data_IF_153847960065
#
_entry.id   IF_153847960065
#
_cell.length_a   1.000
_cell.length_b   1.000
_cell.length_c   1.000
_cell.angle_alpha   90.00
_cell.angle_beta   90.00
_cell.angle_gamma   90.00
#
_symmetry.space_group_name_H-M   'P 1'
#
loop_
_entity.id
_entity.type
_entity.pdbx_description
1 polymer ?
#
# COMPACT_ATOMS: atom_id res chain seq x y z
N UNK A 1 6.91 31.17 -50.19
CA UNK A 1 6.85 29.82 -50.04
C UNK A 1 7.56 28.82 -49.09
N UNK A 2 8.70 29.67 -49.28
CA UNK A 2 9.37 29.01 -48.14
C UNK A 2 9.54 29.18 -46.31
N UNK A 3 9.20 30.69 -46.62
CA UNK A 3 8.78 31.21 -45.01
C UNK A 3 7.60 30.68 -43.93
N UNK A 4 6.45 30.32 -44.80
CA UNK A 4 5.20 29.38 -44.58
C UNK A 4 5.71 28.04 -44.01
N UNK A 5 6.61 27.45 -44.52
CA UNK A 5 7.08 26.16 -44.45
C UNK A 5 7.84 25.99 -42.48
N UNK A 6 8.39 26.87 -42.61
CA UNK A 6 9.09 26.87 -41.10
C UNK A 6 8.13 26.80 -40.22
N UNK A 7 7.20 27.82 -40.29
CA UNK A 7 6.38 28.15 -39.45
C UNK A 7 5.45 27.19 -39.23
N UNK A 8 4.94 26.51 -39.97
CA UNK A 8 4.04 25.05 -39.86
C UNK A 8 5.06 23.92 -39.06
N UNK A 9 6.17 23.94 -38.89
CA UNK A 9 7.11 23.11 -38.43
C UNK A 9 7.30 23.66 -37.63
N UNK A 10 7.31 24.92 -37.12
CA UNK A 10 7.41 24.97 -35.29
C UNK A 10 6.40 24.95 -34.40
N UNK A 11 4.94 24.98 -35.22
CA UNK A 11 3.99 24.45 -34.37
C UNK A 11 3.70 23.02 -34.22
N UNK A 12 4.34 22.39 -34.77
CA UNK A 12 3.84 20.65 -34.55
C UNK A 12 4.96 20.53 -32.98
N UNK A 13 5.59 21.15 -32.82
CA UNK A 13 6.46 20.91 -31.43
C UNK A 13 6.18 21.39 -29.94
N UNK A 14 4.02 20.77 -30.44
CA UNK A 14 3.31 20.63 -29.28
C UNK A 14 3.97 19.85 -28.46
N UNK A 15 4.56 19.95 -27.21
CA UNK A 15 5.21 19.36 -26.31
C UNK A 15 3.72 18.46 -25.68
N UNK A 16 4.12 17.16 -25.84
CA UNK A 16 2.92 16.72 -24.59
C UNK A 16 3.16 16.95 -23.45
N UNK A 17 2.64 17.60 -22.56
CA UNK A 17 3.42 18.54 -21.37
C UNK A 17 2.06 16.95 -21.07
N UNK A 18 2.88 15.86 -20.28
CA UNK A 18 2.28 14.88 -19.33
C UNK A 18 1.96 15.70 -18.69
N UNK A 19 0.62 15.67 -17.92
CA UNK A 19 0.79 16.31 -16.74
C UNK A 19 1.28 15.76 -15.71
N UNK A 20 1.64 16.46 -14.82
CA UNK A 20 1.89 15.52 -13.49
C UNK A 20 0.81 15.11 -12.76
N UNK A 21 0.79 13.50 -12.36
CA UNK A 21 -0.29 13.29 -11.87
C UNK A 21 -0.46 13.65 -10.26
N UNK A 22 -0.74 13.98 -9.61
CA UNK A 22 -0.53 14.23 -8.13
C UNK A 22 -1.73 13.58 -7.12
N UNK A 23 -1.17 13.05 -6.05
CA UNK A 23 -2.22 11.89 -5.10
C UNK A 23 -3.20 12.37 -4.89
N UNK A 24 -3.38 13.77 -4.32
CA UNK A 24 -4.33 14.65 -3.90
C UNK A 24 -5.44 14.79 -4.74
N UNK A 25 -5.42 14.89 -6.34
CA UNK A 25 -6.31 14.39 -7.29
C UNK A 25 -7.16 13.10 -7.60
N UNK A 26 -6.03 11.98 -7.68
CA UNK A 26 -6.23 10.99 -7.27
C UNK A 26 -7.40 10.54 -6.11
N UNK A 27 -7.34 11.08 -5.25
CA UNK A 27 -8.09 10.85 -3.92
C UNK A 27 -9.04 11.60 -4.27
N UNK A 28 -9.05 12.88 -4.66
CA UNK A 28 -10.21 13.95 -4.87
C UNK A 28 -11.22 13.12 -5.50
N UNK A 29 -11.04 11.98 -6.79
CA UNK A 29 -11.44 11.46 -7.83
C UNK A 29 -11.74 10.19 -7.32
N UNK A 30 -11.43 9.39 -5.78
CA UNK A 30 -11.35 8.21 -5.98
C UNK A 30 -13.11 7.61 -6.31
N UNK A 31 -13.23 6.75 -7.28
CA UNK A 31 -14.79 6.55 -6.60
C UNK A 31 -15.12 5.95 -5.51
N UNK A 32 -16.62 6.28 -4.96
CA UNK A 32 -16.63 5.39 -3.63
C UNK A 32 -16.79 3.96 -3.55
N UNK A 33 -16.82 3.35 -4.72
CA UNK A 33 -16.89 1.62 -4.27
C UNK A 33 -15.31 1.26 -3.73
N UNK A 34 -13.73 1.83 -4.19
CA UNK A 34 -13.04 1.60 -3.47
C UNK A 34 -12.40 2.30 -2.52
N UNK A 35 -13.41 3.16 -2.06
CA UNK A 35 -13.54 3.39 -0.36
C UNK A 35 -14.85 3.92 0.15
N UNK A 36 -15.67 3.03 0.02
CA UNK A 36 -17.21 3.03 0.43
C UNK A 36 -17.59 3.82 1.48
N UNK A 37 -17.04 3.74 2.96
CA UNK A 37 -17.11 4.55 3.92
C UNK A 37 -17.21 5.79 3.62
N UNK A 38 -16.86 6.46 2.87
CA UNK A 38 -16.27 7.72 2.53
C UNK A 38 -16.28 8.72 1.34
N UNK A 39 -17.42 9.48 1.71
CA UNK A 39 -18.32 10.21 1.15
C UNK A 39 -17.14 10.94 -0.13
N UNK A 40 -17.18 11.67 -1.13
CA UNK A 40 -16.18 12.51 -2.25
C UNK A 40 -16.13 13.61 -1.10
N UNK A 41 -17.35 13.98 -0.41
CA UNK A 41 -17.19 15.10 0.27
C UNK A 41 -16.07 15.44 1.18
N UNK A 42 -16.11 14.05 1.85
CA UNK A 42 -15.51 13.91 3.22
C UNK A 42 -13.75 13.73 2.83
N UNK A 43 -13.55 13.18 1.56
CA UNK A 43 -12.37 13.20 1.11
C UNK A 43 -11.78 14.57 0.47
N UNK A 44 -12.24 15.73 0.08
CA UNK A 44 -12.36 17.19 -0.08
C UNK A 44 -12.23 17.86 0.95
N UNK A 45 -12.46 17.52 2.33
CA UNK A 45 -12.50 17.97 3.94
C UNK A 45 -11.22 17.88 4.35
N UNK A 46 -10.64 16.38 4.23
CA UNK A 46 -9.54 15.86 4.70
C UNK A 46 -8.31 16.88 3.72
N UNK A 47 -8.52 17.10 2.47
CA UNK A 47 -7.50 17.35 1.48
C UNK A 47 -7.14 18.97 1.99
N UNK A 48 -8.70 19.52 2.77
CA UNK A 48 -8.58 21.17 2.91
C UNK A 48 -7.44 20.93 3.79
N UNK A 49 -8.30 20.50 5.11
CA UNK A 49 -7.42 19.95 6.38
C UNK A 49 -5.75 19.79 6.79
N UNK A 50 -5.72 18.88 5.84
CA UNK A 50 -4.32 18.63 6.13
C UNK A 50 -3.35 19.72 4.96
N UNK A 51 -4.13 20.06 3.68
CA UNK A 51 -2.99 21.44 3.25
C UNK A 51 -3.17 22.54 4.33
N UNK A 52 -3.95 22.86 4.62
CA UNK A 52 -4.40 24.02 5.82
C UNK A 52 -3.05 23.59 7.08
N UNK A 53 -2.68 22.97 7.21
CA UNK A 53 -1.78 22.01 8.67
C UNK A 53 -3.00 22.22 9.65
N UNK A 54 -4.20 21.74 9.47
CA UNK A 54 -5.04 21.01 10.03
C UNK A 54 -5.01 19.33 10.36
N UNK A 55 -5.64 18.96 11.52
CA UNK A 55 -5.60 17.18 11.40
C UNK A 55 -6.80 16.89 10.61
N UNK A 56 -6.76 16.73 9.75
CA UNK A 56 -7.39 15.69 8.63
C UNK A 56 -8.52 14.92 9.06
N UNK A 57 -9.41 15.17 10.05
CA UNK A 57 -10.54 14.16 10.59
C UNK A 57 -11.91 14.71 9.85
N UNK A 58 -12.27 13.61 10.17
CA UNK A 58 -13.84 13.52 9.15
C UNK A 58 -14.54 12.32 9.61
N UNK A 59 -16.08 12.41 10.05
CA UNK A 59 -17.10 10.94 9.89
C UNK A 59 -17.12 10.41 8.75
N UNK A 60 -16.78 9.17 8.75
CA UNK A 60 -17.48 8.06 7.72
C UNK A 60 -18.88 7.96 7.94
N UNK A 61 -19.74 7.08 7.00
CA UNK A 61 -21.24 6.82 7.16
C UNK A 61 -21.66 6.06 8.16
N UNK A 62 -21.15 5.44 9.21
CA UNK A 62 -21.37 5.13 10.29
C UNK A 62 -21.00 5.83 11.76
N UNK A 63 -20.80 7.05 11.45
CA UNK A 63 -20.40 7.97 12.61
C UNK A 63 -18.59 7.75 13.23
N UNK A 64 -17.93 6.89 12.21
CA UNK A 64 -16.75 6.92 13.01
C UNK A 64 -15.84 7.80 12.67
N UNK A 65 -14.40 7.62 13.47
CA UNK A 65 -13.82 8.32 12.57
C UNK A 65 -12.55 8.04 11.76
N UNK A 66 -12.79 9.04 10.81
CA UNK A 66 -11.58 8.51 9.64
C UNK A 66 -10.46 10.01 9.81
N UNK A 67 -9.34 9.27 9.50
CA UNK A 67 -7.90 10.31 10.01
C UNK A 67 -7.22 10.17 8.49
N UNK A 68 -7.00 11.08 7.77
CA UNK A 68 -5.81 11.26 6.82
C UNK A 68 -4.68 11.50 7.41
N UNK A 69 -3.79 10.43 7.63
CA UNK A 69 -2.37 10.60 8.37
C UNK A 69 -1.59 11.60 7.80
N UNK A 70 -1.09 11.37 6.00
CA UNK A 70 -0.18 11.61 4.99
C UNK A 70 -1.03 11.92 3.89
N UNK A 71 -0.67 12.67 3.15
CA UNK A 71 -0.68 13.08 1.82
C UNK A 71 0.59 13.79 1.17
N UNK A 72 1.33 13.33 0.19
CA UNK A 72 2.21 13.55 -0.16
C UNK A 72 1.84 13.84 -2.07
N UNK A 73 2.89 13.79 -2.54
CA UNK A 73 2.67 14.33 -4.02
C UNK A 73 2.34 13.14 -4.98
N UNK A 74 2.62 11.63 -4.43
CA UNK A 74 2.55 10.45 -4.66
C UNK A 74 2.42 9.79 -3.42
N UNK A 75 1.96 9.50 -2.94
CA UNK A 75 1.35 8.76 -1.54
C UNK A 75 0.67 9.55 -0.49
N UNK A 76 -0.49 8.30 -0.17
CA UNK A 76 -1.85 8.76 0.85
C UNK A 76 -1.60 7.66 1.84
N UNK A 77 -1.75 8.24 2.93
CA UNK A 77 -2.16 7.28 4.47
C UNK A 77 -3.71 7.67 4.88
N UNK A 78 -4.41 6.48 5.27
CA UNK A 78 -5.94 7.16 5.45
C UNK A 78 -6.57 5.82 6.80
N UNK A 79 -6.01 6.54 8.13
CA UNK A 79 -7.25 5.59 9.04
C UNK A 79 -8.43 5.34 8.68
N UNK A 80 -9.51 4.42 8.09
CA UNK A 80 -10.55 4.14 7.74
C UNK A 80 -11.77 4.00 8.78
N UNK A 81 -11.13 3.50 9.89
CA UNK A 81 -11.82 2.61 10.86
C UNK A 81 -10.71 2.53 12.30
N UNK A 82 -11.12 2.38 13.58
CA UNK A 82 -10.10 1.57 14.74
C UNK A 82 -9.86 0.33 14.22
N UNK A 83 -10.62 -0.24 13.30
CA UNK A 83 -10.21 -1.59 12.59
C UNK A 83 -9.37 -1.96 11.66
N UNK A 84 -8.93 -0.40 10.64
CA UNK A 84 -8.87 -0.51 9.11
C UNK A 84 -7.58 0.57 8.80
N UNK A 85 -7.03 0.35 7.93
CA UNK A 85 -6.54 1.41 7.57
C UNK A 85 -6.00 1.21 5.67
N UNK A 86 -5.81 2.38 5.06
CA UNK A 86 -5.79 2.62 3.73
C UNK A 86 -4.44 3.29 3.19
N UNK A 87 -3.98 2.60 2.53
CA UNK A 87 -2.37 3.32 1.82
C UNK A 87 -2.37 3.64 0.14
N UNK A 88 -2.35 4.64 -0.43
CA UNK A 88 -2.41 4.47 -1.95
C UNK A 88 -1.09 5.09 -2.29
N UNK A 89 -0.10 4.66 -3.22
CA UNK A 89 1.00 5.37 -3.93
C UNK A 89 0.94 5.04 -5.06
N UNK A 90 1.16 6.24 -6.11
CA UNK A 90 1.14 6.41 -7.63
C UNK A 90 2.83 6.28 -7.98
N UNK A 91 2.79 5.52 -8.61
CA UNK A 91 4.52 4.91 -9.26
C UNK A 91 3.88 4.47 -10.82
N UNK A 92 5.02 4.40 -11.68
CA UNK A 92 5.18 4.23 -12.93
C UNK A 92 5.77 2.82 -13.43
N UNK A 93 4.94 2.41 -14.01
CA UNK A 93 5.21 0.92 -14.66
C UNK A 93 5.14 0.81 -16.20
N UNK A 94 6.70 1.24 -16.97
CA UNK A 94 7.43 1.63 -18.41
C UNK A 94 6.27 3.12 -18.57
N UNK A 95 5.59 2.97 -19.20
CA UNK A 95 4.90 4.49 -19.64
C UNK A 95 3.86 4.33 -19.04
N UNK A 96 2.90 3.89 -18.15
CA UNK A 96 2.14 3.93 -17.73
C UNK A 96 2.11 4.39 -16.36
N UNK A 97 1.14 5.14 -15.92
CA UNK A 97 1.02 5.41 -14.39
C UNK A 97 -0.12 4.89 -13.90
N UNK A 98 0.14 3.92 -12.51
CA UNK A 98 -0.33 3.50 -12.12
C UNK A 98 -1.01 3.83 -10.37
N UNK A 99 -2.02 3.26 -10.16
CA UNK A 99 -1.90 3.22 -8.40
C UNK A 99 -2.53 2.09 -7.62
N UNK A 100 -1.74 1.87 -6.94
CA UNK A 100 -1.66 1.22 -6.07
C UNK A 100 -1.81 1.22 -4.52
N UNK A 101 -3.42 0.54 -4.00
CA UNK A 101 -3.78 0.47 -3.00
C UNK A 101 -4.10 -0.85 -2.05
N UNK A 102 -3.39 -0.16 -0.74
CA UNK A 102 -2.92 -1.78 -0.13
C UNK A 102 -4.19 -1.37 1.12
N UNK A 103 -4.97 -2.05 1.48
CA UNK A 103 -5.94 -1.91 2.52
C UNK A 103 -6.01 -3.36 2.96
N UNK A 104 -5.38 -2.30 4.76
CA UNK A 104 -5.06 -3.81 6.06
C UNK A 104 -5.89 -3.71 6.75
N UNK A 105 -6.67 -4.66 7.43
CA UNK A 105 -7.69 -4.90 8.29
C UNK A 105 -6.66 -5.13 9.85
N UNK A 106 -7.36 -4.61 10.72
CA UNK A 106 -6.51 -4.74 11.88
C UNK A 106 -6.96 -5.65 13.16
N UNK A 107 -7.39 -7.20 12.27
CA UNK A 107 -8.16 -7.72 13.07
C UNK A 107 -7.38 -7.98 14.52
N UNK A 108 -7.20 -9.45 15.26
CA UNK A 108 -6.95 -10.07 16.11
C UNK A 108 -5.10 -10.27 15.38
N UNK A 109 -4.90 -10.64 13.80
CA UNK A 109 -3.54 -10.22 13.00
C UNK A 109 -4.07 -9.56 12.12
N UNK A 110 -3.21 -8.68 12.19
CA UNK A 110 -3.05 -7.71 10.41
C UNK A 110 -3.53 -8.44 9.16
N UNK A 111 -4.25 -8.19 8.78
CA UNK A 111 -4.06 -8.82 6.65
C UNK A 111 -4.49 -7.65 5.86
N UNK A 112 -3.80 -7.93 4.91
CA UNK A 112 -3.64 -6.81 3.44
C UNK A 112 -4.08 -7.90 2.49
N UNK A 113 -4.45 -6.43 1.48
CA UNK A 113 -5.02 -6.59 0.20
C UNK A 113 -4.61 -5.72 -0.14
N UNK A 114 -3.92 -6.12 -1.60
CA UNK A 114 -3.10 -5.10 -2.27
C UNK A 114 -3.20 -5.11 -3.63
N UNK A 115 -4.29 -4.51 -4.33
CA UNK A 115 -4.60 -3.81 -5.57
C UNK A 115 -3.87 -2.88 -6.29
N UNK A 116 -3.58 -3.01 -7.47
CA UNK A 116 -3.43 -2.36 -8.59
C UNK A 116 -4.38 -1.64 -9.34
N UNK A 117 -4.31 -0.35 -9.64
CA UNK A 117 -5.78 0.18 -10.33
C UNK A 117 -4.60 1.19 -11.96
N UNK A 118 -5.33 1.35 -12.73
CA UNK A 118 -4.84 2.57 -13.65
C UNK A 118 -5.41 3.64 -13.39
N UNK A 119 -5.08 5.15 -13.79
CA UNK A 119 -5.25 5.96 -13.27
C UNK A 119 -6.77 6.86 -13.48
N UNK A 120 -7.86 6.10 -14.18
CA UNK A 120 -9.24 5.73 -14.71
C UNK A 120 -9.68 4.86 -13.40
N UNK A 121 -9.44 4.53 -12.53
CA UNK A 121 -9.71 3.26 -11.48
C UNK A 121 -9.88 1.67 -11.82
N UNK A 122 -9.61 1.23 -13.01
CA UNK A 122 -10.14 0.55 -13.71
C UNK A 122 -8.88 -0.42 -12.87
N UNK A 123 -9.38 -1.91 -12.26
CA UNK A 123 -8.67 -2.83 -11.80
C UNK A 123 -7.47 -3.50 -13.11
N UNK A 124 -6.33 -3.44 -12.99
CA UNK A 124 -5.46 -4.19 -13.61
C UNK A 124 -4.70 -5.87 -12.61
N UNK A 125 -4.40 -5.20 -11.69
CA UNK A 125 -3.79 -6.99 -11.24
C UNK A 125 -4.09 -6.45 -9.31
N UNK A 126 -3.80 -7.64 -9.01
CA UNK A 126 -3.29 -7.78 -7.29
C UNK A 126 -2.05 -8.25 -7.42
N UNK A 127 -1.73 -7.37 -6.38
CA UNK A 127 -0.29 -7.89 -5.95
C UNK A 127 0.18 -9.19 -5.03
N UNK A 128 0.33 -9.85 -5.38
CA UNK A 128 0.95 -11.83 -4.98
C UNK A 128 1.49 -11.22 -3.93
N UNK A 129 0.74 -11.64 -2.73
CA UNK A 129 1.78 -12.14 -1.15
C UNK A 129 2.70 -13.03 -1.69
N UNK A 130 4.32 -12.32 -0.88
CA UNK A 130 5.45 -13.32 -1.34
C UNK A 130 4.93 -14.43 -0.26
N UNK A 131 6.09 -15.76 -1.16
CA UNK A 131 6.01 -17.37 -0.51
C UNK A 131 6.33 -16.81 0.86
N UNK A 132 6.36 -17.74 1.67
CA UNK A 132 6.70 -18.15 3.06
C UNK A 132 7.84 -18.73 3.35
N UNK A 133 8.80 -19.08 2.29
CA UNK A 133 10.06 -19.52 2.33
C UNK A 133 11.08 -18.09 1.91
N UNK A 134 10.44 -17.06 1.62
CA UNK A 134 11.51 -15.63 1.45
C UNK A 134 11.45 -14.81 2.68
N UNK A 135 9.98 -15.35 3.32
CA UNK A 135 10.25 -14.81 5.04
C UNK A 135 10.72 -15.30 6.08
N UNK A 136 10.90 -16.46 5.13
CA UNK A 136 11.98 -17.67 6.35
C UNK A 136 13.27 -17.41 6.01
N UNK A 137 14.01 -17.21 5.15
CA UNK A 137 15.16 -17.50 4.25
C UNK A 137 16.16 -17.08 5.25
N UNK A 138 15.74 -15.94 6.36
CA UNK A 138 17.17 -15.86 7.60
C UNK A 138 17.21 -16.92 8.47
N UNK A 139 16.12 -17.28 8.66
CA UNK A 139 15.90 -18.52 9.65
C UNK A 139 16.58 -19.50 9.15
N UNK A 140 16.30 -20.20 7.79
CA UNK A 140 17.25 -21.14 6.76
C UNK A 140 18.70 -21.19 7.01
N UNK A 141 19.24 -19.63 7.01
CA UNK A 141 20.63 -19.24 6.78
C UNK A 141 21.42 -19.35 8.17
N UNK A 142 21.01 -19.79 9.28
CA UNK A 142 21.33 -20.54 10.62
C UNK A 142 21.41 -21.68 10.67
N UNK A 143 21.25 -22.92 10.22
CA UNK A 143 21.63 -23.92 10.25
C UNK A 143 22.70 -24.29 10.14
N UNK A 144 22.96 -25.38 11.70
CA UNK A 144 21.85 -26.24 11.67
C UNK A 144 21.70 -25.61 13.32
N UNK A 145 19.94 -25.77 13.13
CA UNK A 145 19.21 -25.44 14.06
C UNK A 145 19.39 -26.04 15.01
N UNK A 146 18.90 -25.54 16.34
CA UNK A 146 18.80 -26.00 18.13
C UNK A 146 17.27 -27.16 17.53
N UNK A 147 17.24 -27.90 18.57
CA UNK A 147 15.74 -28.83 18.48
C UNK A 147 14.63 -28.05 18.62
N UNK A 148 14.54 -26.63 19.70
CA UNK A 148 13.77 -25.52 20.10
C UNK A 148 13.68 -24.56 18.74
N UNK A 149 14.79 -24.36 17.59
CA UNK A 149 14.24 -23.85 16.81
C UNK A 149 13.79 -24.13 15.47
N UNK A 150 13.99 -25.70 15.34
CA UNK A 150 13.36 -26.42 14.28
C UNK A 150 11.71 -26.71 14.78
N UNK A 151 11.56 -27.38 16.18
CA UNK A 151 10.09 -27.04 16.49
C UNK A 151 9.42 -25.92 16.19
N UNK A 152 9.66 -24.83 16.53
CA UNK A 152 9.10 -23.41 16.15
C UNK A 152 9.05 -23.31 14.95
N UNK A 153 10.03 -22.93 14.21
CA UNK A 153 9.88 -23.12 12.74
C UNK A 153 8.79 -24.27 12.12
N UNK A 154 8.71 -25.45 12.64
CA UNK A 154 7.72 -26.61 12.15
C UNK A 154 6.17 -25.53 12.55
N UNK A 155 6.36 -25.30 14.18
CA UNK A 155 4.77 -24.60 14.32
C UNK A 155 4.17 -23.32 13.39
N UNK A 156 5.60 -22.31 13.24
CA UNK A 156 5.07 -21.24 12.17
C UNK A 156 4.79 -21.55 10.92
N UNK A 157 5.21 -22.79 10.25
CA UNK A 157 4.64 -22.99 8.71
C UNK A 157 3.80 -23.56 9.14
N UNK A 158 3.39 -24.78 9.89
CA UNK A 158 2.11 -25.26 9.84
C UNK A 158 0.61 -24.45 10.08
N UNK A 159 1.07 -22.94 10.69
CA UNK A 159 0.02 -22.10 11.14
C UNK A 159 -0.14 -21.45 9.87
N UNK A 160 1.27 -20.59 9.48
CA UNK A 160 1.36 -20.04 8.15
C UNK A 160 0.33 -20.67 6.76
N UNK A 161 0.33 -22.27 7.14
CA UNK A 161 -0.33 -23.18 5.82
C UNK A 161 -1.22 -22.72 5.67
N UNK A 162 -2.09 -22.71 7.01
CA UNK A 162 -3.61 -23.21 7.54
C UNK A 162 -4.16 -21.56 7.09
N UNK A 163 -3.45 -20.44 7.46
CA UNK A 163 -4.21 -18.70 7.60
C UNK A 163 -3.13 -18.06 7.58
N UNK A 164 -2.39 -17.63 6.31
CA UNK A 164 -0.83 -16.77 5.95
C UNK A 164 -1.62 -15.49 6.30
N UNK A 165 -1.61 -14.70 7.21
CA UNK A 165 -1.98 -13.63 7.63
C UNK A 165 -1.08 -12.88 7.07
N UNK A 166 -0.43 -11.70 6.58
CA UNK A 166 0.02 -10.86 6.20
C UNK A 166 -0.07 -9.36 5.83
N UNK A 167 0.72 -8.86 6.61
CA UNK A 167 0.22 -6.85 6.61
C UNK A 167 1.68 -6.53 5.55
N UNK A 168 0.91 -5.83 4.71
CA UNK A 168 1.40 -5.31 3.30
C UNK A 168 1.58 -3.56 4.01
N UNK A 169 3.01 -2.94 3.79
CA UNK A 169 2.71 -1.89 3.85
C UNK A 169 3.65 -0.95 2.82
N UNK A 170 3.01 -0.10 2.36
CA UNK A 170 3.88 0.62 0.79
C UNK A 170 4.77 2.08 1.62
N UNK A 171 5.47 1.99 0.72
CA UNK A 171 7.18 2.69 1.19
C UNK A 171 6.83 4.47 0.71
N UNK A 172 6.27 5.30 1.31
CA UNK A 172 6.40 7.05 0.88
C UNK A 172 7.51 7.03 -0.09
N UNK A 173 8.69 7.13 0.27
CA UNK A 173 9.48 7.27 -0.63
C UNK A 173 10.26 6.90 -1.60
N UNK A 174 9.78 5.44 -1.95
CA UNK A 174 9.94 4.36 -3.10
C UNK A 174 9.07 3.56 -3.46
N UNK A 175 9.38 3.42 -4.90
CA UNK A 175 8.14 2.11 -5.16
C UNK A 175 8.38 0.54 -4.83
N UNK A 176 8.06 0.54 -3.10
CA UNK A 176 8.02 -0.57 -2.49
C UNK A 176 7.06 -0.90 -1.72
N UNK A 177 6.75 -2.75 -1.48
CA UNK A 177 5.94 -2.89 -0.07
C UNK A 177 6.64 -3.85 0.57
N UNK A 178 6.31 -3.49 1.73
CA UNK A 178 6.79 -4.37 2.97
C UNK A 178 5.66 -5.26 2.97
N UNK A 179 6.40 -6.64 3.23
CA UNK A 179 5.46 -7.35 3.49
C UNK A 179 5.60 -8.32 4.54
N UNK A 180 5.02 -7.78 6.15
CA UNK A 180 5.41 -9.00 7.13
C UNK A 180 4.54 -9.78 7.46
N UNK A 181 4.60 -11.04 7.72
CA UNK A 181 4.02 -12.13 7.93
C UNK A 181 3.36 -12.08 9.92
N UNK A 182 2.19 -11.98 9.70
CA UNK A 182 1.35 -11.44 11.49
C UNK A 182 0.89 -13.43 11.77
N UNK A 183 1.30 -13.12 13.07
CA UNK A 183 0.18 -13.93 14.06
C UNK A 183 -0.03 -13.71 15.54
N UNK A 184 -1.24 -13.19 15.85
CA UNK A 184 -1.52 -13.13 17.14
C UNK A 184 -2.03 -14.23 18.23
N UNK A 185 -1.56 -15.78 17.25
CA UNK A 185 -1.71 -16.51 18.70
C UNK A 185 -0.57 -17.20 18.87
N UNK A 186 0.56 -16.79 18.43
CA UNK A 186 2.05 -17.48 19.27
C UNK A 186 2.27 -17.13 20.25
N UNK A 187 2.33 -18.24 21.17
CA UNK A 187 3.23 -17.70 22.53
C UNK A 187 4.04 -16.98 22.08
N UNK A 188 4.65 -15.79 23.79
CA UNK A 188 5.12 -14.85 23.87
C UNK A 188 6.71 -15.58 23.33
N UNK A 189 7.07 -16.94 24.01
CA UNK A 189 8.08 -17.12 23.34
C UNK A 189 8.61 -17.60 21.95
N UNK A 190 7.34 -17.94 21.43
CA UNK A 190 7.06 -18.21 19.74
C UNK A 190 7.41 -16.90 18.89
N UNK A 191 6.31 -15.63 19.56
CA UNK A 191 6.76 -14.53 19.25
C UNK A 191 8.18 -14.21 19.39
N UNK A 192 9.18 -13.76 20.66
CA UNK A 192 10.24 -13.71 20.69
C UNK A 192 11.31 -14.17 19.34
N UNK A 193 11.38 -15.76 19.48
CA UNK A 193 11.68 -16.66 18.10
C UNK A 193 11.57 -16.02 16.82
N UNK A 194 10.64 -15.91 16.29
CA UNK A 194 9.60 -15.61 15.13
C UNK A 194 10.39 -13.98 14.79
N UNK A 195 9.84 -13.48 15.86
CA UNK A 195 10.46 -11.87 15.68
C UNK A 195 12.09 -11.73 15.71
N UNK A 196 13.05 -12.57 15.75
CA UNK A 196 14.15 -12.44 15.35
C UNK A 196 14.59 -13.32 13.81
N UNK A 197 13.89 -14.06 13.76
CA UNK A 197 14.43 -14.50 12.63
C UNK A 197 13.42 -14.30 11.28
N UNK A 198 11.96 -13.97 11.05
CA UNK A 198 11.14 -13.55 10.35
C UNK A 198 11.73 -12.45 9.72
N UNK A 199 11.83 -11.91 8.58
CA UNK A 199 12.14 -10.57 7.87
C UNK A 199 11.25 -10.12 6.84
N UNK A 200 11.07 -8.98 7.69
CA UNK A 200 9.48 -8.35 6.25
C UNK A 200 10.64 -8.49 4.79
N UNK A 201 9.95 -8.91 3.82
CA UNK A 201 10.24 -9.18 2.91
C UNK A 201 10.01 -7.98 1.33
N UNK A 202 10.84 -7.07 1.09
CA UNK A 202 10.73 -5.54 0.63
C UNK A 202 10.19 -5.95 -0.95
N UNK A 203 9.42 -5.98 -1.80
CA UNK A 203 9.42 -6.13 -3.20
C UNK A 203 9.63 -4.71 -3.80
N UNK A 204 9.30 -4.78 -5.05
CA UNK A 204 9.32 -3.70 -5.84
C UNK A 204 7.95 -3.86 -6.31
N UNK A 205 7.06 -2.12 -7.06
CA UNK A 205 6.09 -2.58 -6.67
C UNK A 205 5.26 -2.58 -8.89
#
# INVERSE_FOLDING_TARGET
>A
MKKYIVSFFLCMLSCAVSAQLYMREVFAQLPDSVLPLMTKNNRLDCIDFIENGMEARVKNLFDDQVVLDSLTEDFLSIRTSDGSYVEMKLFTEGEKNLICVNRTYLGPSADSEVKVYDTSWKYVRAVSRPKLELLLKKAEELQPWSTEMADTLRMVRAEAEVLPLMSAKLCSGSNKIVWTLQSSEYSKEIKKVVGKYLQPVILDL
#
